data_IF_618694969407
#
_entry.id   IF_618694969407
#
_cell.length_a   1.000
_cell.length_b   1.000
_cell.length_c   1.000
_cell.angle_alpha   90.00
_cell.angle_beta   90.00
_cell.angle_gamma   90.00
#
_symmetry.space_group_name_H-M   'P 1'
#
loop_
_entity.id
_entity.type
_entity.pdbx_description
1 polymer ?
#
# COMPACT_ATOMS: atom_id res chain seq x y z
N UNK A 1 17.22 -3.53 -13.16
CA UNK A 1 16.84 -3.72 -12.12
C UNK A 1 15.74 -3.15 -11.83
N UNK A 2 14.66 -4.00 -11.83
CA UNK A 2 13.20 -3.39 -11.50
C UNK A 2 12.91 -3.06 -10.15
N UNK A 3 12.64 -0.91 -10.01
CA UNK A 3 12.62 -0.61 -8.55
C UNK A 3 10.93 -0.53 -8.44
N UNK A 4 11.20 -1.96 -7.73
CA UNK A 4 9.49 -1.56 -6.89
C UNK A 4 9.93 -1.90 -5.48
N UNK A 5 9.19 -0.86 -4.73
CA UNK A 5 9.09 -0.53 -3.40
C UNK A 5 9.00 -1.72 -2.89
N UNK A 6 7.88 -2.60 -2.75
CA UNK A 6 7.54 -3.88 -2.44
C UNK A 6 8.55 -5.03 -2.12
N UNK A 7 9.52 -4.79 -3.43
CA UNK A 7 10.37 -6.18 -3.62
C UNK A 7 11.66 -5.43 -2.42
N UNK A 8 12.08 -3.89 -2.85
CA UNK A 8 13.14 -3.52 -1.91
C UNK A 8 12.57 -3.84 -0.35
N UNK A 9 12.02 -2.88 -0.11
CA UNK A 9 11.11 -4.16 1.44
C UNK A 9 11.20 -5.46 1.80
N UNK A 10 11.00 -6.17 0.55
CA UNK A 10 11.05 -7.49 1.25
C UNK A 10 12.44 -8.48 1.26
N UNK A 11 13.19 -7.13 0.64
CA UNK A 11 14.71 -8.03 0.21
C UNK A 11 15.61 -7.23 1.98
N UNK A 12 15.00 -5.95 2.16
CA UNK A 12 15.27 -5.36 3.51
C UNK A 12 15.07 -6.28 4.38
N UNK A 13 13.93 -6.54 4.62
CA UNK A 13 13.16 -7.34 5.97
C UNK A 13 13.91 -8.78 5.98
N UNK A 14 14.03 -9.53 4.68
CA UNK A 14 14.89 -10.84 4.72
C UNK A 14 15.99 -10.48 5.01
N UNK A 15 16.94 -9.60 5.19
CA UNK A 15 18.06 -9.51 5.48
C UNK A 15 18.35 -8.96 6.98
N UNK A 16 17.09 -9.48 7.73
CA UNK A 16 17.07 -8.78 9.22
C UNK A 16 17.26 -7.42 9.61
N UNK A 17 18.10 -6.39 8.52
CA UNK A 17 18.34 -5.17 8.65
C UNK A 17 16.85 -4.10 9.05
N UNK A 18 15.70 -4.57 8.38
CA UNK A 18 14.51 -3.66 8.51
C UNK A 18 13.40 -4.00 9.89
N UNK A 19 13.99 -2.97 10.85
CA UNK A 19 12.74 -3.08 12.18
C UNK A 19 11.61 -2.60 11.26
N UNK A 20 10.57 -3.48 12.60
CA UNK A 20 9.27 -3.16 12.43
C UNK A 20 8.75 -1.82 11.80
N UNK A 21 8.05 -1.24 11.20
CA UNK A 21 7.96 0.43 10.75
C UNK A 21 8.64 0.85 9.83
N UNK A 22 9.88 0.16 9.38
CA UNK A 22 10.77 0.18 8.30
C UNK A 22 9.83 0.77 7.05
N UNK A 23 10.09 1.76 6.38
CA UNK A 23 9.19 2.66 5.26
C UNK A 23 10.33 2.80 3.53
N UNK A 24 10.24 1.68 2.78
CA UNK A 24 10.79 2.15 1.32
C UNK A 24 9.40 3.35 0.91
N UNK A 25 10.22 4.40 0.34
CA UNK A 25 9.38 4.93 -0.69
C UNK A 25 10.31 5.67 -2.10
N UNK A 26 9.76 5.40 -2.90
CA UNK A 26 10.26 5.53 -4.30
C UNK A 26 9.29 6.66 -5.14
N UNK A 27 9.84 7.44 -5.38
CA UNK A 27 9.29 8.43 -6.51
C UNK A 27 8.64 7.77 -8.01
N UNK A 28 8.94 6.52 -8.58
CA UNK A 28 8.51 5.93 -9.63
C UNK A 28 8.93 4.15 -9.53
N UNK A 29 8.09 3.79 -9.71
CA UNK A 29 8.76 2.21 -10.23
C UNK A 29 8.24 2.10 -11.58
N UNK A 30 8.98 0.94 -11.89
CA UNK A 30 9.38 0.29 -13.17
C UNK A 30 8.30 -1.12 -13.34
N UNK A 31 7.17 -0.78 -13.93
CA UNK A 31 6.25 -1.41 -14.21
C UNK A 31 5.58 -2.00 -13.20
N UNK A 32 4.56 -0.61 -12.40
CA UNK A 32 4.25 -0.70 -11.19
C UNK A 32 2.85 -1.87 -11.41
N UNK A 33 3.12 -2.49 -10.64
CA UNK A 33 2.01 -3.51 -10.34
C UNK A 33 1.08 -3.61 -8.94
N UNK A 34 -0.39 -3.41 -9.33
CA UNK A 34 -1.27 -3.69 -8.36
C UNK A 34 -1.47 -5.55 -8.21
N UNK A 35 -2.25 -5.11 -7.05
CA UNK A 35 -3.07 -7.05 -6.94
C UNK A 35 -3.24 -7.65 -8.13
N UNK A 36 -2.78 -8.90 -7.69
CA UNK A 36 -2.96 -10.05 -8.93
C UNK A 36 -1.81 -9.92 -10.06
N UNK A 37 -1.42 -8.81 -10.00
CA UNK A 37 -0.14 -8.77 -10.91
C UNK A 37 -0.56 -7.83 -12.25
N UNK A 38 -1.63 -7.03 -11.86
CA UNK A 38 -2.40 -6.69 -13.23
C UNK A 38 -1.27 -4.80 -13.05
N UNK A 39 -1.34 -4.61 -14.25
CA UNK A 39 -0.46 -2.66 -14.07
C UNK A 39 -1.20 -1.62 -13.43
N UNK A 40 -0.71 -1.29 -12.38
CA UNK A 40 -1.21 -0.09 -12.12
C UNK A 40 -1.50 0.86 -12.60
N UNK A 41 -2.97 1.54 -12.61
CA UNK A 41 -3.68 2.71 -13.85
C UNK A 41 -2.96 4.17 -13.63
N UNK A 42 -2.36 3.82 -12.37
CA UNK A 42 -1.80 5.53 -12.59
C UNK A 42 -0.72 6.56 -13.07
N UNK A 43 -0.50 6.92 -13.73
CA UNK A 43 0.55 7.71 -14.38
C UNK A 43 1.52 7.81 -12.63
N UNK A 44 2.89 7.72 -12.83
CA UNK A 44 4.12 7.84 -11.93
C UNK A 44 4.19 9.00 -11.42
N UNK A 45 3.93 9.61 -12.11
CA UNK A 45 4.15 11.55 -11.69
C UNK A 45 2.95 11.95 -10.59
N UNK A 46 2.25 11.37 -10.70
CA UNK A 46 0.82 11.91 -9.46
C UNK A 46 0.26 10.83 -8.19
N UNK A 47 1.58 9.71 -8.05
CA UNK A 47 1.11 8.88 -7.44
C UNK A 47 3.04 8.81 -6.56
N UNK A 48 2.60 8.84 -5.23
CA UNK A 48 3.60 8.29 -4.17
C UNK A 48 3.40 7.05 -3.93
N UNK A 49 4.77 6.39 -4.00
CA UNK A 49 4.56 4.64 -3.89
C UNK A 49 5.40 4.24 -2.68
N UNK A 50 5.00 3.73 -1.83
CA UNK A 50 5.87 3.11 -0.53
C UNK A 50 5.14 1.47 -0.27
N UNK A 51 6.39 0.97 0.67
CA UNK A 51 6.13 -0.01 1.27
C UNK A 51 6.69 -0.40 2.47
N UNK A 52 5.44 -0.57 3.65
CA UNK A 52 6.48 -1.06 4.74
C UNK A 52 6.45 -2.23 5.51
N UNK A 53 7.53 -2.38 6.43
CA UNK A 53 7.87 -3.92 6.69
C UNK A 53 7.03 -3.41 8.16
N UNK A 54 6.29 -4.72 8.71
CA UNK A 54 5.86 -5.21 9.42
C UNK A 54 5.93 -6.51 10.51
N UNK A 55 5.63 -6.74 11.69
CA UNK A 55 6.23 -8.14 11.84
C UNK A 55 4.95 -8.31 13.07
N UNK A 56 3.79 -8.31 12.67
CA UNK A 56 2.92 -8.63 13.27
C UNK A 56 2.72 -10.41 14.39
N UNK A 57 2.75 -10.42 15.25
CA UNK A 57 2.56 -11.46 15.85
C UNK A 57 0.88 -12.41 16.18
N UNK A 58 0.77 -12.54 14.48
CA UNK A 58 -0.52 -13.15 14.36
C UNK A 58 -0.52 -14.64 14.08
N UNK A 59 -1.41 -15.69 14.42
CA UNK A 59 -1.71 -16.73 13.73
C UNK A 59 -2.63 -16.57 11.85
N UNK A 60 -1.99 -17.52 11.50
CA UNK A 60 -2.76 -17.90 10.30
C UNK A 60 -3.62 -17.25 10.11
N UNK A 61 -4.59 -17.84 10.84
CA UNK A 61 -5.79 -17.97 10.59
C UNK A 61 -6.50 -15.88 10.61
N UNK A 62 -5.65 -15.02 11.06
CA UNK A 62 -6.03 -13.87 11.52
C UNK A 62 -4.86 -13.58 10.65
N UNK A 63 -4.63 -13.66 10.00
CA UNK A 63 -3.65 -13.06 8.74
C UNK A 63 -4.25 -12.22 8.36
N UNK A 64 -5.77 -12.13 7.93
CA UNK A 64 -6.74 -10.98 7.18
C UNK A 64 -6.65 -9.76 7.95
N UNK A 65 -6.48 -9.55 9.23
CA UNK A 65 -6.41 -8.86 10.31
C UNK A 65 -5.37 -7.60 10.19
N UNK A 66 -4.14 -7.87 9.19
CA UNK A 66 -3.38 -7.32 8.95
C UNK A 66 -4.19 -6.01 7.59
N UNK A 67 -5.03 -6.96 6.50
CA UNK A 67 -5.75 -6.13 5.46
C UNK A 67 -6.37 -5.17 6.50
N UNK A 68 -7.34 -6.03 7.01
CA UNK A 68 -7.96 -4.58 7.36
C UNK A 68 -7.54 -3.43 8.66
N UNK A 69 -6.20 -3.69 9.38
CA UNK A 69 -5.78 -2.61 10.35
C UNK A 69 -5.19 -1.76 8.73
N UNK A 70 -4.21 -2.44 7.76
CA UNK A 70 -3.44 -1.29 6.83
C UNK A 70 -4.83 -0.65 6.53
N UNK A 71 -5.91 -1.12 5.40
CA UNK A 71 -7.17 -0.31 5.05
C UNK A 71 -7.67 0.77 6.00
N UNK A 72 -7.81 0.25 6.98
CA UNK A 72 -8.24 1.54 8.09
C UNK A 72 -7.29 2.53 8.31
N UNK A 73 -6.29 2.14 8.33
CA UNK A 73 -4.86 3.23 8.50
C UNK A 73 -4.90 4.03 7.60
N UNK A 74 -4.80 3.75 6.29
CA UNK A 74 -4.94 4.58 5.24
C UNK A 74 -5.97 5.17 4.55
N UNK A 75 -7.24 4.87 5.02
CA UNK A 75 -7.96 5.64 5.59
C UNK A 75 -8.48 6.86 6.47
N UNK A 76 -7.85 6.36 7.34
CA UNK A 76 -7.67 7.64 8.06
C UNK A 76 -6.55 8.62 8.01
N UNK A 77 -5.57 7.96 7.12
CA UNK A 77 -5.06 9.02 7.15
C UNK A 77 -5.49 10.11 5.67
N UNK A 78 -6.09 8.79 4.20
CA UNK A 78 -6.48 9.95 3.62
C UNK A 78 -7.35 11.00 4.14
N UNK A 79 -8.59 10.41 4.76
CA UNK A 79 -9.56 11.50 5.68
C UNK A 79 -8.47 12.90 6.18
N UNK A 80 -7.42 12.60 6.61
CA UNK A 80 -6.70 14.17 7.37
C UNK A 80 -5.78 14.84 6.64
N UNK A 81 -6.14 14.26 5.33
CA UNK A 81 -4.90 14.82 4.17
C UNK A 81 -5.57 15.36 2.91
N UNK A 82 -6.97 14.94 2.72
CA UNK A 82 -7.84 15.09 1.24
C UNK A 82 -9.29 15.98 2.23
N UNK A 83 -9.83 16.99 1.79
CA UNK A 83 -10.73 17.81 1.92
C UNK A 83 -11.87 16.61 1.29
N UNK A 84 -11.74 16.62 0.31
CA UNK A 84 -12.94 15.41 0.06
C UNK A 84 -13.62 14.18 0.82
N UNK A 85 -14.80 13.64 0.68
CA UNK A 85 -15.29 12.93 0.96
C UNK A 85 -14.78 11.52 0.59
N UNK A 86 -13.95 10.52 1.31
CA UNK A 86 -13.18 9.26 1.25
C UNK A 86 -14.01 8.14 1.98
N UNK A 87 -13.77 7.04 1.26
CA UNK A 87 -14.33 5.68 1.26
C UNK A 87 -12.81 4.61 1.40
N UNK A 88 -13.62 3.36 2.09
CA UNK A 88 -12.74 2.25 1.76
C UNK A 88 -13.72 1.18 0.87
N UNK A 89 -12.98 1.00 -0.24
CA UNK A 89 -13.69 -0.12 -1.35
C UNK A 89 -12.80 -1.66 -0.59
N UNK A 90 -13.33 -2.24 -0.04
CA UNK A 90 -12.85 -3.43 0.42
C UNK A 90 -12.16 -4.12 -0.58
N UNK A 91 -10.81 -4.95 -0.20
CA UNK A 91 -10.59 -4.93 1.03
C UNK A 91 -9.49 -3.85 0.86
N UNK A 92 -8.76 -3.21 -0.27
CA UNK A 92 -7.46 -2.31 -0.58
C UNK A 92 -7.61 -1.15 -1.53
N UNK A 93 -8.72 -0.69 -1.68
CA UNK A 93 -8.94 0.57 -1.98
C UNK A 93 -9.66 1.21 -1.55
N UNK A 94 -8.57 2.59 -1.67
CA UNK A 94 -9.22 4.19 -1.07
C UNK A 94 -9.60 4.69 -2.33
N UNK A 95 -11.03 5.19 -2.26
CA UNK A 95 -11.83 5.96 -3.57
C UNK A 95 -12.44 7.35 -2.46
N UNK A 96 -12.73 8.17 -3.72
CA UNK A 96 -13.40 9.03 -3.43
C UNK A 96 -14.90 9.10 -3.90
N UNK A 97 -16.32 9.94 -4.34
CA UNK A 97 -17.12 10.12 -4.92
C UNK A 97 -16.82 9.63 -6.39
N UNK A 98 -15.77 10.63 -6.96
CA UNK A 98 -15.44 10.37 -8.25
C UNK A 98 -14.86 9.54 -8.94
N UNK A 99 -14.04 9.01 -7.89
CA UNK A 99 -12.97 7.69 -8.10
C UNK A 99 -13.76 6.56 -8.30
N UNK A 100 -14.60 6.47 -7.15
CA UNK A 100 -15.32 4.82 -7.47
C UNK A 100 -16.03 4.41 -8.19
N UNK A 101 -16.50 5.74 -9.56
CA UNK A 101 -17.51 5.21 -10.60
C UNK A 101 -15.92 4.38 -11.43
N UNK A 102 -14.76 4.53 -10.98
CA UNK A 102 -13.83 4.03 -12.04
C UNK A 102 -13.38 2.48 -11.74
N UNK A 103 -13.83 1.75 -10.37
CA UNK A 103 -13.37 1.05 -9.84
C UNK A 103 -14.05 -0.30 -10.34
#
# INVERSE_FOLDING_TARGET
MAVNAEALALAWARQEAAQAGSVVIVDHEISPRGRLGRLWPHPAERTAVLAAVWRPTLDAERADLVWLGASLGLLTAARSLVAAEVGLWWPDGIVTEDTRRFG
#
